data_IF_436191526824
#
_entry.id   IF_436191526824
#
_cell.length_a   1.000
_cell.length_b   1.000
_cell.length_c   1.000
_cell.angle_alpha   90.00
_cell.angle_beta   90.00
_cell.angle_gamma   90.00
#
_symmetry.space_group_name_H-M   'P 1'
#
loop_
_entity.id
_entity.type
_entity.pdbx_description
1 polymer ?
#
# COMPACT_ATOMS: atom_id res chain seq x y z
N UNK A 1 -0.16 4.05 -7.01
CA UNK A 1 -0.09 5.32 -6.73
C UNK A 1 -0.89 6.36 -7.63
N UNK A 2 -2.27 6.46 -7.08
CA UNK A 2 -2.70 7.72 -7.96
C UNK A 2 -2.01 8.82 -7.56
N UNK A 3 -1.93 9.72 -8.53
CA UNK A 3 -1.80 11.68 -8.34
C UNK A 3 -2.78 12.18 -8.95
N UNK A 4 -3.43 12.87 -7.71
CA UNK A 4 -4.48 13.77 -7.92
C UNK A 4 -4.09 15.48 -8.30
N UNK A 5 -4.34 15.96 -9.11
CA UNK A 5 -3.56 17.81 -9.63
C UNK A 5 -5.28 18.21 -9.27
N UNK A 6 -4.69 19.20 -8.49
CA UNK A 6 -5.63 20.13 -8.04
C UNK A 6 -5.06 21.50 -8.89
N UNK A 7 -6.26 22.41 -9.84
CA UNK A 7 -5.89 23.54 -10.19
C UNK A 7 -6.06 24.88 -9.25
N UNK A 8 -4.45 25.71 -8.97
CA UNK A 8 -5.07 26.65 -7.65
C UNK A 8 -4.98 28.03 -8.91
N UNK A 9 -4.62 29.09 -8.18
CA UNK A 9 -4.58 30.53 -8.72
C UNK A 9 -3.55 30.33 -9.59
N UNK A 10 -3.96 31.26 -10.76
CA UNK A 10 -2.81 31.91 -12.02
C UNK A 10 -2.07 30.42 -12.85
N UNK A 11 -0.85 29.79 -12.81
CA UNK A 11 -0.43 29.10 -13.43
C UNK A 11 0.26 27.66 -12.29
N UNK A 12 -0.72 28.03 -11.09
CA UNK A 12 -0.54 27.06 -9.55
C UNK A 12 -0.39 25.58 -9.84
N UNK A 13 -0.06 24.84 -9.84
CA UNK A 13 -0.89 23.13 -9.47
C UNK A 13 -0.43 22.78 -8.61
N UNK A 14 -1.53 22.24 -7.77
CA UNK A 14 -1.10 21.46 -6.78
C UNK A 14 -1.63 19.94 -6.78
N UNK A 15 -0.34 19.09 -6.84
CA UNK A 15 0.01 17.31 -6.96
C UNK A 15 -0.10 16.90 -5.57
N UNK A 16 -1.18 15.69 -5.53
CA UNK A 16 -1.44 14.84 -3.82
C UNK A 16 -1.22 13.68 -4.37
N UNK A 17 -0.58 13.02 -3.15
CA UNK A 17 -0.16 11.22 -3.67
C UNK A 17 0.29 10.67 -2.20
N UNK A 18 -0.69 9.83 -1.85
CA UNK A 18 0.03 9.38 -0.21
C UNK A 18 0.16 10.45 0.56
N UNK A 19 0.77 10.73 1.70
CA UNK A 19 0.54 11.59 2.48
C UNK A 19 1.30 13.17 1.81
N UNK A 20 2.04 13.25 0.14
CA UNK A 20 2.59 14.48 0.36
C UNK A 20 1.99 15.11 -0.32
N UNK A 21 1.79 16.50 -0.64
CA UNK A 21 1.31 17.39 -1.41
C UNK A 21 2.93 18.20 -2.35
N UNK A 22 2.70 18.27 -3.19
CA UNK A 22 3.57 19.47 -4.16
C UNK A 22 2.98 20.18 -4.65
N UNK A 23 3.40 21.27 -4.58
CA UNK A 23 3.27 22.62 -5.75
C UNK A 23 4.19 23.19 -6.66
N UNK A 24 3.89 22.70 -8.04
CA UNK A 24 4.13 23.20 -9.22
C UNK A 24 3.62 25.01 -9.20
N UNK A 25 4.87 25.33 -10.18
CA UNK A 25 4.65 27.27 -10.72
C UNK A 25 5.16 27.10 -11.68
N UNK A 26 4.65 27.85 -12.99
CA UNK A 26 5.68 28.64 -13.73
C UNK A 26 6.37 29.74 -13.77
N UNK A 27 7.56 30.07 -13.98
CA UNK A 27 8.65 31.23 -13.67
C UNK A 27 7.73 32.21 -14.43
N UNK A 28 7.93 33.68 -13.65
CA UNK A 28 7.62 34.93 -14.27
C UNK A 28 7.43 35.06 -15.51
N UNK A 29 8.32 35.01 -16.49
CA UNK A 29 8.65 34.94 -17.84
C UNK A 29 7.48 33.63 -18.58
N UNK A 30 7.01 32.60 -18.17
CA UNK A 30 5.89 32.37 -18.36
C UNK A 30 4.82 32.26 -17.81
N UNK A 31 4.79 33.80 -17.59
CA UNK A 31 3.74 34.42 -16.87
C UNK A 31 2.65 34.04 -15.54
N UNK A 32 3.67 32.96 -14.67
CA UNK A 32 3.17 32.25 -13.59
C UNK A 32 4.02 33.46 -12.55
N UNK A 33 3.79 32.29 -11.00
CA UNK A 33 4.02 33.29 -9.73
C UNK A 33 6.01 33.14 -9.21
N UNK A 34 6.26 32.17 -9.97
CA UNK A 34 7.64 31.93 -9.70
C UNK A 34 7.86 31.40 -8.40
N UNK A 35 6.42 30.78 -7.47
CA UNK A 35 6.43 30.31 -6.47
C UNK A 35 6.74 29.05 -6.41
N UNK A 36 7.18 28.59 -7.12
CA UNK A 36 7.53 26.94 -6.77
C UNK A 36 8.15 26.34 -8.16
N UNK A 37 9.19 25.35 -8.23
CA UNK A 37 9.74 24.55 -9.50
C UNK A 37 8.61 24.23 -10.14
N UNK A 38 9.02 24.24 -11.74
CA UNK A 38 7.94 23.96 -12.60
C UNK A 38 7.85 22.32 -12.51
N UNK A 39 6.92 22.03 -13.17
CA UNK A 39 6.40 20.41 -12.88
C UNK A 39 7.76 19.59 -13.72
N UNK A 40 8.45 20.40 -14.36
CA UNK A 40 9.71 19.66 -15.27
C UNK A 40 10.63 19.43 -14.60
N UNK A 41 10.80 20.58 -13.65
CA UNK A 41 12.10 20.96 -12.87
C UNK A 41 11.97 19.31 -11.31
N UNK A 42 10.70 19.58 -11.41
CA UNK A 42 10.59 17.89 -10.29
C UNK A 42 10.91 16.97 -11.07
N UNK A 43 11.09 16.54 -12.15
CA UNK A 43 11.54 15.46 -12.70
C UNK A 43 13.27 15.14 -12.69
N UNK A 44 13.80 16.81 -13.24
CA UNK A 44 15.04 16.82 -13.28
C UNK A 44 15.45 16.57 -11.89
N UNK A 45 15.10 17.14 -10.90
CA UNK A 45 15.58 16.70 -9.43
C UNK A 45 15.24 15.76 -8.97
N UNK A 46 14.15 15.02 -9.82
CA UNK A 46 14.14 12.98 -9.17
C UNK A 46 15.42 12.25 -9.57
N UNK A 47 15.70 13.21 -10.71
CA UNK A 47 16.70 12.24 -11.57
C UNK A 47 18.25 12.43 -10.77
N UNK A 48 18.21 13.44 -10.33
CA UNK A 48 20.18 13.83 -9.33
C UNK A 48 19.91 13.09 -8.20
N UNK A 49 18.92 13.30 -6.82
CA UNK A 49 17.41 13.06 -5.93
C UNK A 49 17.85 10.91 -6.12
N UNK A 50 17.58 10.40 -6.98
CA UNK A 50 17.64 9.12 -7.36
C UNK A 50 19.14 8.58 -6.69
N UNK A 51 20.07 9.49 -8.09
CA UNK A 51 21.30 9.22 -8.01
C UNK A 51 22.00 8.96 -6.70
N UNK A 52 21.59 10.61 -6.11
CA UNK A 52 22.22 10.12 -4.64
C UNK A 52 21.20 9.53 -3.76
N UNK A 53 20.34 8.79 -3.86
CA UNK A 53 19.97 7.55 -3.02
C UNK A 53 20.52 6.45 -3.03
N UNK A 54 20.99 6.25 -4.48
CA UNK A 54 21.72 4.98 -4.94
C UNK A 54 23.13 5.26 -4.32
N UNK A 55 23.80 6.20 -3.94
CA UNK A 55 24.87 6.44 -3.31
C UNK A 55 24.66 6.39 -1.60
N UNK A 56 23.96 6.67 -1.14
CA UNK A 56 23.53 6.53 0.09
C UNK A 56 23.28 5.29 0.51
N UNK A 57 22.33 4.36 -0.34
CA UNK A 57 22.04 2.84 -0.28
C UNK A 57 23.44 1.80 -0.22
N UNK A 58 24.54 2.42 -1.08
CA UNK A 58 25.78 1.69 -0.86
C UNK A 58 26.59 1.93 -0.03
N UNK A 59 26.83 3.33 0.44
CA UNK A 59 27.67 3.68 1.81
C UNK A 59 26.82 3.26 2.84
N UNK A 60 25.81 3.04 3.42
CA UNK A 60 24.78 2.79 4.15
C UNK A 60 25.17 1.75 4.66
N UNK A 61 25.31 0.36 3.46
CA UNK A 61 25.41 -1.27 3.75
C UNK A 61 26.77 -1.49 4.07
N UNK A 62 28.00 -0.37 3.68
CA UNK A 62 29.26 -0.76 3.99
C UNK A 62 29.73 -0.06 5.40
N UNK A 63 29.12 0.67 6.12
CA UNK A 63 29.31 1.96 7.05
C UNK A 63 30.30 2.80 6.26
N UNK A 64 29.66 3.39 5.50
CA UNK A 64 30.73 4.35 4.33
C UNK A 64 29.89 5.43 4.80
N UNK A 65 30.89 6.69 5.96
CA UNK A 65 30.09 8.04 5.60
C UNK A 65 29.90 8.85 4.47
N UNK A 66 28.50 9.04 4.28
CA UNK A 66 28.36 10.30 2.95
C UNK A 66 28.86 11.59 3.27
N UNK A 67 29.56 12.23 4.45
CA UNK A 67 30.13 13.46 4.50
C UNK A 67 31.17 13.63 3.44
N UNK A 68 31.00 14.85 3.28
CA UNK A 68 31.61 15.33 1.44
C UNK A 68 31.93 14.93 0.49
N UNK A 69 30.68 13.73 0.20
CA UNK A 69 30.12 13.14 -0.86
C UNK A 69 29.11 14.34 -1.38
N UNK A 70 29.28 14.95 -3.25
CA UNK A 70 28.59 16.17 -3.29
C UNK A 70 28.20 15.17 -4.89
N UNK A 71 27.11 15.72 -5.30
CA UNK A 71 25.92 15.32 -6.71
C UNK A 71 25.87 16.52 -7.32
N UNK A 72 25.90 16.51 -8.52
CA UNK A 72 24.95 17.86 -9.20
C UNK A 72 24.61 17.20 -10.58
N UNK A 73 23.62 17.76 -10.86
CA UNK A 73 23.06 17.26 -12.67
C UNK A 73 23.00 18.49 -13.55
N UNK A 74 23.56 18.53 -15.12
CA UNK A 74 23.74 19.62 -15.60
C UNK A 74 22.80 19.06 -16.80
N UNK A 75 22.07 19.87 -17.60
CA UNK A 75 21.37 19.34 -18.58
C UNK A 75 21.98 20.04 -20.23
N UNK A 76 22.50 19.54 -20.90
CA UNK A 76 22.77 19.40 -22.42
C UNK A 76 21.82 19.26 -23.21
N UNK A 77 20.93 20.35 -23.63
CA UNK A 77 20.22 20.32 -24.42
C UNK A 77 20.30 20.57 -26.20
N UNK A 78 20.24 19.62 -26.85
CA UNK A 78 20.48 19.61 -28.60
C UNK A 78 20.11 20.55 -29.05
N UNK A 79 20.79 21.53 -29.66
CA UNK A 79 19.74 22.81 -29.95
C UNK A 79 18.98 22.66 -30.98
N UNK A 80 18.92 21.21 -31.77
CA UNK A 80 17.87 21.08 -32.92
C UNK A 80 16.75 20.46 -32.07
N UNK A 81 16.93 19.51 -31.18
CA UNK A 81 15.66 18.80 -30.72
C UNK A 81 15.73 19.30 -29.44
N UNK A 82 14.80 20.03 -28.63
CA UNK A 82 14.40 20.78 -27.33
C UNK A 82 14.45 19.44 -26.39
N UNK A 83 14.14 18.59 -27.23
CA UNK A 83 13.84 17.10 -25.69
C UNK A 83 15.01 15.91 -26.06
N UNK A 84 15.46 16.11 -27.16
CA UNK A 84 16.86 15.79 -27.16
C UNK A 84 18.08 16.04 -25.96
N UNK A 85 18.22 15.20 -24.91
CA UNK A 85 18.37 15.72 -23.57
C UNK A 85 19.90 14.82 -22.93
N UNK A 86 20.80 15.40 -22.67
CA UNK A 86 21.93 14.57 -22.31
C UNK A 86 21.76 14.90 -20.91
N UNK A 87 21.09 14.57 -19.63
CA UNK A 87 21.46 14.22 -18.33
C UNK A 87 22.72 13.92 -17.75
N UNK A 88 24.26 15.26 -17.16
CA UNK A 88 25.03 14.79 -16.75
C UNK A 88 25.05 15.25 -15.44
N UNK A 89 25.70 13.90 -14.43
CA UNK A 89 25.06 13.84 -13.16
C UNK A 89 26.64 13.31 -12.85
N UNK A 90 27.07 14.58 -12.50
CA UNK A 90 29.06 14.39 -11.81
C UNK A 90 28.60 13.96 -10.34
N UNK A 91 29.89 13.35 -9.66
CA UNK A 91 29.60 12.67 -8.38
C UNK A 91 30.94 13.14 -7.93
N UNK A 92 31.24 14.05 -7.08
CA UNK A 92 32.40 14.01 -6.34
C UNK A 92 32.58 13.39 -4.64
N UNK A 93 33.31 12.52 -4.89
CA UNK A 93 34.06 11.72 -4.00
C UNK A 93 35.42 11.77 -3.08
N UNK A 94 35.33 12.03 -1.73
CA UNK A 94 36.33 12.66 -1.33
C UNK A 94 37.59 11.27 -1.15
N UNK A 95 38.60 11.72 -1.43
CA UNK A 95 39.97 11.09 -1.38
C UNK A 95 40.33 9.97 -0.93
N UNK A 96 39.65 9.77 0.89
CA UNK A 96 39.80 8.38 1.24
C UNK A 96 38.90 7.46 0.91
N UNK A 97 38.08 7.51 0.17
CA UNK A 97 37.26 6.73 -0.48
C UNK A 97 38.52 5.59 -1.29
N UNK A 98 37.89 4.42 -0.91
CA UNK A 98 38.96 3.37 -1.81
C UNK A 98 38.47 3.21 -3.24
N UNK A 99 39.57 2.96 -3.96
CA UNK A 99 39.02 2.39 -5.46
C UNK A 99 37.94 1.94 -5.56
N UNK A 100 37.32 0.59 -5.07
CA UNK A 100 37.05 -0.59 -4.59
C UNK A 100 35.21 0.14 -4.53
N UNK A 101 35.52 1.11 -3.39
CA UNK A 101 34.03 1.30 -3.21
C UNK A 101 33.63 2.92 -3.85
N UNK A 102 34.87 3.38 -5.00
CA UNK A 102 34.26 4.50 -5.66
C UNK A 102 33.50 3.81 -6.93
N UNK A 103 34.31 2.66 -7.31
CA UNK A 103 33.35 1.88 -8.34
C UNK A 103 32.48 1.45 -7.75
N UNK A 104 32.11 0.98 -6.54
CA UNK A 104 30.65 0.24 -5.95
C UNK A 104 29.67 1.34 -6.09
N UNK A 105 30.02 2.69 -5.99
CA UNK A 105 29.13 3.39 -5.93
C UNK A 105 28.31 3.99 -7.11
N UNK A 106 29.49 4.05 -8.14
CA UNK A 106 29.10 4.27 -9.67
C UNK A 106 28.17 3.07 -10.15
N UNK A 107 28.53 2.00 -9.96
CA UNK A 107 27.66 1.07 -9.98
C UNK A 107 26.18 0.68 -9.05
N UNK A 108 26.28 1.32 -8.29
CA UNK A 108 25.13 1.28 -7.53
C UNK A 108 24.20 2.34 -8.37
N UNK A 109 24.56 3.52 -8.54
CA UNK A 109 24.26 4.59 -9.42
C UNK A 109 24.04 4.16 -10.82
N UNK A 110 24.37 3.35 -11.21
CA UNK A 110 23.68 2.69 -12.49
C UNK A 110 22.75 1.53 -12.57
N UNK A 111 21.86 1.61 -10.98
CA UNK A 111 20.52 1.25 -10.60
C UNK A 111 19.56 2.24 -10.45
N UNK A 112 19.71 2.98 -11.18
CA UNK A 112 19.03 4.41 -10.74
C UNK A 112 17.98 3.76 -11.28
N UNK A 113 16.36 4.44 -11.04
CA UNK A 113 15.40 3.91 -10.96
C UNK A 113 14.85 4.84 -12.47
N UNK A 114 14.46 6.40 -12.21
CA UNK A 114 14.22 7.41 -12.95
C UNK A 114 15.25 7.11 -14.04
N UNK A 115 16.73 7.06 -14.28
CA UNK A 115 17.28 6.56 -15.41
C UNK A 115 16.92 5.32 -15.99
N UNK A 116 16.67 4.34 -15.47
CA UNK A 116 16.44 2.93 -16.05
C UNK A 116 15.38 3.27 -17.10
N UNK A 117 13.94 3.88 -16.27
CA UNK A 117 12.57 3.98 -16.88
C UNK A 117 12.76 4.79 -17.97
N UNK A 118 13.57 6.01 -17.93
CA UNK A 118 13.82 6.68 -19.24
C UNK A 118 14.29 6.69 -19.86
N UNK A 119 15.62 5.83 -19.81
CA UNK A 119 16.36 5.02 -20.91
C UNK A 119 15.34 3.68 -21.95
N UNK A 120 14.62 3.32 -20.98
CA UNK A 120 13.41 2.31 -20.95
C UNK A 120 12.55 2.57 -22.20
N UNK A 121 12.12 4.13 -22.25
CA UNK A 121 10.49 4.61 -22.48
C UNK A 121 9.49 4.46 -22.69
N UNK A 122 8.89 5.12 -21.04
CA UNK A 122 7.52 4.76 -20.97
C UNK A 122 6.66 5.11 -21.97
N UNK A 123 5.57 4.66 -22.34
CA UNK A 123 4.31 5.56 -23.14
C UNK A 123 3.49 5.92 -22.03
N UNK A 124 3.02 7.29 -22.65
CA UNK A 124 1.99 8.23 -22.48
C UNK A 124 0.91 7.91 -22.84
N UNK A 125 -0.32 7.41 -22.26
CA UNK A 125 -1.29 6.85 -22.74
C UNK A 125 -2.22 8.48 -21.89
N UNK A 126 -2.93 9.04 -22.89
CA UNK A 126 -3.71 9.99 -22.69
C UNK A 126 -5.12 9.96 -23.14
N UNK A 127 -6.55 9.57 -21.99
CA UNK A 127 -7.64 9.10 -21.90
C UNK A 127 -8.58 10.05 -21.23
N UNK A 128 -9.58 10.33 -21.94
CA UNK A 128 -10.57 11.61 -21.22
C UNK A 128 -11.99 10.40 -21.03
N UNK A 129 -11.53 10.65 -19.99
CA UNK A 129 -12.87 9.61 -19.14
C UNK A 129 -13.77 10.49 -18.77
N UNK A 130 -15.18 9.94 -18.23
CA UNK A 130 -16.08 10.54 -17.84
C UNK A 130 -16.13 10.55 -16.25
N UNK A 131 -15.39 9.66 -15.47
CA UNK A 131 -15.19 10.26 -13.71
C UNK A 131 -13.86 9.23 -13.63
N UNK A 132 -12.87 9.94 -13.25
CA UNK A 132 -11.34 9.54 -13.08
C UNK A 132 -11.99 8.76 -11.26
N UNK A 133 -12.43 8.91 -10.66
CA UNK A 133 -13.06 7.85 -9.76
C UNK A 133 -13.56 6.05 -10.04
N UNK A 134 -13.97 6.32 -11.23
CA UNK A 134 -14.82 4.78 -11.84
C UNK A 134 -13.58 3.99 -12.40
N UNK A 135 -12.80 4.98 -13.11
CA UNK A 135 -11.33 4.34 -13.85
C UNK A 135 -10.25 3.88 -13.27
N UNK A 136 -9.83 4.53 -11.59
CA UNK A 136 -8.97 3.92 -11.12
C UNK A 136 -9.27 2.68 -10.99
N UNK A 137 -10.24 2.09 -10.83
CA UNK A 137 -10.80 0.36 -10.86
C UNK A 137 -10.06 -0.37 -12.05
N UNK A 138 -10.10 0.46 -13.37
CA UNK A 138 -9.36 0.12 -14.53
C UNK A 138 -8.38 -0.13 -14.62
N UNK A 139 -7.81 0.13 -13.60
CA UNK A 139 -6.18 -0.59 -13.80
C UNK A 139 -5.60 -1.87 -12.73
N UNK A 140 -6.76 -2.35 -12.17
CA UNK A 140 -6.92 -3.27 -12.02
C UNK A 140 -7.31 -4.60 -12.76
N UNK A 141 -8.05 -4.31 -13.52
CA UNK A 141 -8.37 -5.19 -15.00
C UNK A 141 -6.66 -5.20 -15.32
N UNK A 142 -6.11 -6.38 -15.29
CA UNK A 142 -5.29 -6.85 -16.57
C UNK A 142 -6.39 -7.29 -17.62
N UNK A 143 -5.55 -7.21 -18.88
CA UNK A 143 -6.58 -8.15 -19.64
C UNK A 143 -6.73 -9.22 -19.70
N UNK A 144 -7.79 -9.54 -19.16
CA UNK A 144 -8.35 -10.63 -18.82
C UNK A 144 -8.58 -12.26 -20.04
N UNK A 145 -7.68 -11.72 -21.03
CA UNK A 145 -7.67 -12.65 -21.87
C UNK A 145 -7.41 -14.05 -21.38
N UNK A 146 -8.06 -15.24 -21.15
CA UNK A 146 -7.43 -16.16 -20.88
C UNK A 146 -8.17 -17.49 -19.83
N UNK A 147 -7.71 -18.74 -19.43
CA UNK A 147 -8.73 -19.18 -18.58
C UNK A 147 -7.18 -20.26 -17.71
N UNK A 148 -6.76 -19.30 -16.99
CA UNK A 148 -5.25 -19.95 -16.44
C UNK A 148 -6.14 -20.70 -14.77
N UNK A 149 -5.90 -22.00 -14.75
CA UNK A 149 -6.01 -22.72 -13.34
C UNK A 149 -4.75 -23.05 -13.20
N UNK A 150 -4.80 -22.73 -11.73
CA UNK A 150 -3.30 -23.26 -10.39
C UNK A 150 -3.90 -24.22 -9.73
N UNK A 151 -2.93 -25.08 -9.79
CA UNK A 151 -3.61 -26.18 -8.29
C UNK A 151 -3.42 -26.09 -7.36
N UNK A 152 -4.84 -26.80 -6.89
CA UNK A 152 -5.44 -26.30 -5.85
C UNK A 152 -6.30 -24.96 -5.46
N UNK A 153 -6.50 -24.67 -6.93
CA UNK A 153 -7.67 -23.29 -6.55
C UNK A 153 -8.66 -24.00 -8.04
N UNK A 154 -10.26 -23.76 -7.48
CA UNK A 154 -11.61 -24.24 -7.95
C UNK A 154 -11.64 -23.18 -9.64
N UNK A 155 -11.28 -22.38 -9.48
CA UNK A 155 -11.74 -21.47 -10.54
C UNK A 155 -10.67 -20.81 -10.99
N UNK A 156 -10.29 -20.23 -12.69
CA UNK A 156 -9.37 -19.80 -13.27
C UNK A 156 -8.94 -18.17 -12.59
N UNK A 157 -7.73 -17.72 -12.62
CA UNK A 157 -7.65 -16.36 -12.08
C UNK A 157 -8.05 -15.62 -12.58
N UNK A 158 -8.03 -14.99 -13.56
CA UNK A 158 -9.07 -14.49 -14.57
C UNK A 158 -10.63 -13.90 -13.73
N UNK A 159 -11.25 -15.09 -13.77
CA UNK A 159 -12.40 -14.95 -13.22
C UNK A 159 -12.34 -14.80 -11.39
N UNK A 160 -11.45 -14.93 -11.06
CA UNK A 160 -11.83 -15.30 -9.66
C UNK A 160 -10.92 -13.76 -9.32
N UNK A 161 -9.61 -12.92 -10.29
CA UNK A 161 -9.84 -11.70 -10.01
C UNK A 161 -10.70 -11.04 -10.19
N UNK A 162 -12.00 -10.93 -11.84
CA UNK A 162 -12.90 -10.41 -11.79
C UNK A 162 -14.11 -10.30 -11.13
N UNK A 163 -14.17 -11.50 -10.23
CA UNK A 163 -14.67 -11.79 -9.12
C UNK A 163 -14.76 -10.92 -7.91
N UNK A 164 -13.95 -11.09 -7.66
CA UNK A 164 -13.28 -10.30 -6.27
C UNK A 164 -13.50 -8.84 -6.28
N UNK A 165 -12.62 -8.30 -7.74
CA UNK A 165 -12.74 -6.70 -8.12
C UNK A 165 -14.38 -6.31 -7.96
N UNK A 166 -15.06 -7.07 -8.52
CA UNK A 166 -16.58 -6.86 -8.30
C UNK A 166 -16.87 -6.41 -6.96
N UNK A 167 -17.23 -7.87 -6.00
CA UNK A 167 -17.18 -7.87 -4.72
C UNK A 167 -17.04 -6.47 -3.98
N UNK A 168 -15.38 -5.84 -4.12
CA UNK A 168 -15.04 -5.05 -3.29
C UNK A 168 -15.75 -3.62 -4.20
N UNK A 169 -15.70 -3.44 -5.45
CA UNK A 169 -16.16 -2.40 -6.27
C UNK A 169 -17.57 -1.67 -5.95
N UNK A 170 -18.07 -2.81 -5.40
CA UNK A 170 -20.05 -3.27 -4.93
C UNK A 170 -20.15 -2.65 -3.92
N UNK A 171 -19.21 -2.86 -2.92
CA UNK A 171 -19.18 -2.34 -1.43
C UNK A 171 -18.85 -1.04 -1.23
N UNK A 172 -18.26 -0.49 -2.31
CA UNK A 172 -17.67 1.13 -2.71
C UNK A 172 -16.37 1.54 -2.61
N UNK A 173 -15.79 0.44 -1.78
CA UNK A 173 -14.47 0.56 -1.98
C UNK A 173 -13.59 0.35 -3.26
N UNK A 174 -12.46 1.48 -3.45
CA UNK A 174 -11.49 1.59 -4.72
C UNK A 174 -10.31 1.26 -4.03
N UNK A 175 -9.68 0.68 -4.96
CA UNK A 175 -8.27 -0.26 -4.41
C UNK A 175 -7.39 0.23 -5.62
N UNK A 176 -6.51 0.78 -5.12
CA UNK A 176 -5.16 0.88 -5.89
C UNK A 176 -4.06 -0.06 -5.85
N UNK A 177 -3.22 -0.12 -6.69
CA UNK A 177 -2.26 -1.11 -6.73
C UNK A 177 -0.85 0.15 -6.50
N UNK A 178 -0.37 -0.22 -5.08
CA UNK A 178 0.67 0.69 -4.62
C UNK A 178 1.89 0.38 -5.03
N UNK A 179 2.33 -1.36 -5.12
CA UNK A 179 3.49 -1.61 -5.83
C UNK A 179 3.12 -2.93 -6.58
N UNK A 180 4.37 -3.19 -7.80
CA UNK A 180 5.08 -4.24 -8.32
C UNK A 180 6.00 -4.54 -8.13
N UNK A 181 6.00 -6.49 -7.44
CA UNK A 181 7.48 -6.47 -7.67
C UNK A 181 7.83 -7.48 -8.15
N UNK A 182 8.98 -8.03 -9.20
CA UNK A 182 9.11 -9.53 -10.20
C UNK A 182 10.58 -10.13 -9.87
N UNK A 183 11.10 -10.22 -8.16
CA UNK A 183 12.90 -9.87 -8.33
C UNK A 183 13.05 -11.42 -8.60
N UNK A 184 12.97 -12.23 -8.98
CA UNK A 184 13.64 -13.39 -9.91
C UNK A 184 12.22 -14.09 -10.71
N UNK A 185 12.96 -14.77 -11.55
CA UNK A 185 11.90 -15.02 -12.58
C UNK A 185 10.62 -16.39 -11.47
N UNK A 186 9.31 -16.22 -12.10
CA UNK A 186 8.09 -16.77 -10.90
C UNK A 186 8.16 -16.41 -10.30
N UNK A 187 8.52 -15.30 -9.39
CA UNK A 187 8.35 -15.03 -8.05
C UNK A 187 7.61 -13.59 -7.67
N UNK A 188 6.63 -13.30 -7.88
CA UNK A 188 5.95 -12.35 -7.58
C UNK A 188 5.60 -11.78 -6.34
N UNK A 189 5.32 -10.24 -6.47
CA UNK A 189 4.21 -9.72 -5.36
C UNK A 189 3.77 -8.26 -5.17
N UNK A 190 2.46 -8.53 -4.67
CA UNK A 190 1.53 -7.21 -4.90
C UNK A 190 1.80 -6.49 -3.52
N UNK A 191 1.27 -5.22 -3.85
CA UNK A 191 0.72 -4.20 -2.25
C UNK A 191 -0.48 -3.72 -2.78
N UNK A 192 -1.39 -3.90 -2.59
CA UNK A 192 -2.71 -2.91 -2.91
C UNK A 192 -3.39 -2.06 -1.80
N UNK A 193 -3.93 -1.04 -2.02
CA UNK A 193 -4.98 -0.64 -0.91
C UNK A 193 -5.96 0.24 -1.00
N UNK A 194 -7.12 0.60 0.24
CA UNK A 194 -7.89 1.31 -0.43
C UNK A 194 -7.91 2.87 -0.28
N UNK A 195 -7.83 3.43 -1.66
CA UNK A 195 -7.73 4.77 -1.82
C UNK A 195 -7.93 5.91 -0.78
N UNK A 196 -9.54 5.47 -0.17
CA UNK A 196 -9.48 6.22 0.82
C UNK A 196 -9.29 5.98 2.05
N UNK A 197 -9.14 4.99 2.46
CA UNK A 197 -8.47 4.57 3.78
C UNK A 197 -7.51 3.66 3.39
N UNK A 198 -5.64 4.47 3.15
CA UNK A 198 -4.62 3.66 2.88
C UNK A 198 -3.89 2.68 4.09
N UNK A 199 -4.51 3.05 5.22
CA UNK A 199 -4.36 1.64 6.44
C UNK A 199 -4.99 0.47 6.40
N UNK A 200 -6.02 0.10 5.33
CA UNK A 200 -6.55 -1.17 4.74
C UNK A 200 -5.91 -1.70 3.23
N UNK A 201 -4.96 -2.15 3.55
CA UNK A 201 -3.92 -2.60 2.56
C UNK A 201 -3.66 -4.06 2.90
N UNK A 202 -3.24 -5.39 1.90
CA UNK A 202 -3.12 -6.94 1.53
C UNK A 202 -1.79 -6.53 0.77
N UNK A 203 -1.22 -7.60 1.08
CA UNK A 203 -0.13 -8.35 0.30
C UNK A 203 -0.37 -9.50 -0.88
N UNK A 204 -0.07 -9.52 -2.10
CA UNK A 204 -0.67 -10.54 -3.02
C UNK A 204 1.10 -10.94 -3.07
N UNK A 205 1.38 -12.42 -3.76
CA UNK A 205 2.30 -13.63 -3.78
C UNK A 205 1.54 -14.31 -4.67
N UNK A 206 2.11 -14.71 -5.73
CA UNK A 206 2.45 -15.94 -6.75
C UNK A 206 3.19 -15.95 -7.87
N UNK A 207 3.27 -16.93 -8.45
CA UNK A 207 4.33 -17.76 -9.59
C UNK A 207 4.05 -16.42 -10.53
N UNK A 208 2.21 -16.34 -10.85
CA UNK A 208 2.65 -15.32 -12.11
C UNK A 208 1.74 -13.07 -11.20
N UNK A 209 1.81 -12.90 -12.46
CA UNK A 209 1.13 -11.43 -11.87
C UNK A 209 -0.07 -11.51 -11.56
N UNK A 210 -0.74 -12.50 -12.33
CA UNK A 210 -2.45 -12.74 -12.32
C UNK A 210 -2.60 -13.17 -10.84
N UNK A 211 -1.32 -14.45 -10.36
CA UNK A 211 -1.16 -14.99 -9.40
C UNK A 211 -1.52 -14.89 -8.10
N UNK A 212 -0.59 -13.53 -8.10
CA UNK A 212 -0.27 -12.52 -6.95
C UNK A 212 -1.39 -11.20 -6.67
N UNK A 213 -2.02 -10.97 -7.83
CA UNK A 213 -3.05 -10.22 -8.04
C UNK A 213 -4.66 -10.67 -7.13
N UNK A 214 -4.86 -11.90 -7.91
CA UNK A 214 -5.85 -12.78 -7.05
C UNK A 214 -5.55 -13.02 -5.42
N UNK A 215 -4.19 -13.40 -5.19
CA UNK A 215 -3.67 -13.34 -3.78
C UNK A 215 -4.12 -11.72 -3.06
N UNK A 216 -3.90 -11.30 -3.39
CA UNK A 216 -3.92 -9.86 -2.55
C UNK A 216 -5.35 -9.51 -2.54
N UNK A 217 -6.14 -9.79 -3.73
CA UNK A 217 -7.65 -9.31 -3.77
C UNK A 217 -8.36 -10.40 -2.42
N UNK A 218 -8.10 -11.36 -2.66
CA UNK A 218 -8.45 -12.53 -1.72
C UNK A 218 -8.22 -12.30 -0.51
N UNK A 219 -6.72 -12.10 -0.19
CA UNK A 219 -6.19 -11.46 1.57
C UNK A 219 -7.04 -10.37 1.67
N UNK A 220 -7.59 -9.20 0.87
CA UNK A 220 -8.45 -8.04 1.31
C UNK A 220 -9.65 -8.25 1.52
N UNK A 221 -10.44 -9.25 0.69
CA UNK A 221 -11.95 -9.87 1.14
C UNK A 221 -11.06 -10.41 2.71
N UNK A 222 -10.20 -11.63 3.24
CA UNK A 222 -10.43 -12.24 4.03
C UNK A 222 -10.26 -10.70 5.24
N UNK A 223 -9.81 -10.16 5.22
CA UNK A 223 -9.57 -8.95 6.06
C UNK A 223 -10.70 -8.51 6.58
N UNK A 224 -11.17 -8.09 5.73
CA UNK A 224 -12.31 -7.42 5.08
C UNK A 224 -13.49 -7.94 6.16
N UNK A 225 -13.70 -9.45 5.42
CA UNK A 225 -15.09 -10.43 6.28
C UNK A 225 -14.56 -10.44 7.71
N UNK A 226 -13.05 -10.29 8.23
CA UNK A 226 -13.22 -10.52 9.70
C UNK A 226 -13.05 -9.50 10.41
N UNK A 227 -13.08 -7.96 10.08
CA UNK A 227 -13.30 -6.80 10.51
C UNK A 227 -11.86 -6.83 10.97
N UNK A 228 -10.54 -7.25 10.47
CA UNK A 228 -9.21 -7.53 10.91
C UNK A 228 -8.54 -6.33 10.55
N UNK A 229 -8.66 -5.36 9.32
CA UNK A 229 -8.43 -3.92 9.26
C UNK A 229 -8.14 -3.08 10.77
N UNK A 230 -9.48 -3.20 11.34
CA UNK A 230 -9.28 -2.46 12.30
C UNK A 230 -9.60 -3.08 13.74
N UNK A 231 -9.13 -4.44 13.98
CA UNK A 231 -8.75 -4.96 15.25
C UNK A 231 -8.13 -4.77 16.33
N UNK A 232 -7.01 -3.65 15.70
CA UNK A 232 -6.40 -3.14 16.97
C UNK A 232 -7.20 -1.73 17.25
N UNK A 233 -7.90 -1.51 16.53
CA UNK A 233 -8.12 -0.21 17.18
C UNK A 233 -10.16 -0.18 18.11
N UNK A 234 -9.96 1.14 18.95
CA UNK A 234 -11.37 1.45 19.79
C UNK A 234 -12.68 2.16 18.90
N UNK A 235 -13.57 1.21 18.44
CA UNK A 235 -14.78 2.20 17.54
C UNK A 235 -15.40 3.14 17.82
N UNK A 236 -15.58 3.41 19.31
CA UNK A 236 -16.29 4.69 19.53
C UNK A 236 -17.05 4.59 20.25
N UNK A 237 -17.79 5.14 21.19
CA UNK A 237 -19.11 5.11 22.04
C UNK A 237 -20.47 4.62 20.49
N UNK A 238 -20.30 5.20 19.56
CA UNK A 238 -21.63 5.17 19.13
C UNK A 238 -21.43 3.85 18.11
N UNK A 239 -20.57 2.98 17.86
CA UNK A 239 -20.64 1.79 16.83
C UNK A 239 -20.84 0.68 18.49
N UNK A 240 -20.07 1.09 20.12
CA UNK A 240 -20.06 0.64 20.66
C UNK A 240 -21.71 0.00 21.43
N UNK A 241 -22.46 1.29 21.43
CA UNK A 241 -24.11 1.38 21.39
C UNK A 241 -25.09 0.73 19.91
N UNK A 242 -24.15 0.29 18.86
CA UNK A 242 -24.88 0.15 18.07
C UNK A 242 -25.50 -1.29 18.64
N UNK A 243 -26.73 -1.63 17.53
CA UNK A 243 -27.43 -3.32 17.16
C UNK A 243 -26.54 -4.07 17.50
N UNK A 244 -25.73 -4.04 16.86
CA UNK A 244 -24.48 -4.96 16.93
C UNK A 244 -23.20 -3.96 16.18
N UNK A 245 -21.46 -4.65 16.92
CA UNK A 245 -20.12 -4.05 16.75
C UNK A 245 -19.67 -4.78 15.84
N UNK A 246 -19.17 -6.21 16.16
CA UNK A 246 -18.55 -6.55 14.94
C UNK A 246 -19.74 -7.51 13.93
N UNK A 247 -20.59 -8.73 14.06
CA UNK A 247 -21.64 -9.22 13.34
C UNK A 247 -22.72 -9.34 13.72
N UNK A 248 -24.00 -8.97 12.64
CA UNK A 248 -25.40 -9.31 13.05
C UNK A 248 -26.01 -10.52 14.16
N UNK A 249 -24.97 -11.21 13.70
CA UNK A 249 -25.13 -12.73 14.40
C UNK A 249 -24.18 -12.73 15.90
N UNK A 250 -23.67 -11.59 16.48
CA UNK A 250 -22.51 -11.85 17.70
C UNK A 250 -24.00 -11.68 18.85
N UNK A 251 -22.95 -12.34 20.06
CA UNK A 251 -24.13 -12.33 21.21
C UNK A 251 -23.34 -11.85 22.33
N UNK A 252 -24.16 -11.23 22.89
CA UNK A 252 -24.04 -10.68 24.18
C UNK A 252 -23.94 -11.11 25.90
N UNK A 253 -23.06 -11.28 26.61
CA UNK A 253 -23.17 -11.38 27.86
C UNK A 253 -22.82 -10.66 28.82
N UNK A 254 -23.90 -10.32 29.79
CA UNK A 254 -23.55 -9.60 30.54
C UNK A 254 -22.73 -9.97 31.63
N UNK A 255 -21.57 -9.37 32.62
CA UNK A 255 -20.57 -9.74 33.18
C UNK A 255 -21.39 -10.14 34.66
N UNK A 256 -21.02 -11.34 35.22
CA UNK A 256 -21.73 -11.95 36.70
C UNK A 256 -21.03 -11.01 38.27
N UNK A 257 -22.06 -10.72 38.88
CA UNK A 257 -21.33 -10.33 39.83
C UNK A 257 -20.44 -10.60 40.88
N UNK A 258 -20.13 -12.10 40.92
CA UNK A 258 -18.48 -12.29 41.02
C UNK A 258 -17.78 -12.86 40.40
N UNK A 259 -17.74 -11.83 38.60
CA UNK A 259 -16.45 -11.83 37.95
C UNK A 259 -16.37 -12.96 37.00
N UNK A 260 -17.06 -14.40 37.05
CA UNK A 260 -16.98 -15.71 36.80
C UNK A 260 -17.23 -15.36 34.95
N UNK A 261 -16.92 -16.39 34.52
CA UNK A 261 -17.00 -16.62 32.60
C UNK A 261 -18.79 -16.98 32.95
N UNK A 262 -19.51 -16.09 31.99
CA UNK A 262 -21.44 -16.30 32.14
C UNK A 262 -21.41 -17.90 31.38
N UNK A 263 -22.35 -18.16 31.66
CA UNK A 263 -23.02 -19.50 31.00
C UNK A 263 -23.35 -19.35 29.49
N UNK A 264 -22.78 -20.22 28.49
CA UNK A 264 -23.03 -20.53 27.17
C UNK A 264 -22.01 -19.63 26.37
N UNK A 265 -20.66 -19.11 27.39
CA UNK A 265 -19.87 -18.41 26.40
C UNK A 265 -18.53 -19.98 26.70
N UNK A 266 -18.07 -20.29 25.77
CA UNK A 266 -16.97 -21.65 25.68
C UNK A 266 -17.57 -22.79 25.54
N UNK A 267 -17.09 -23.90 25.27
CA UNK A 267 -17.15 -25.28 25.85
C UNK A 267 -15.94 -26.07 26.93
N UNK A 268 -16.27 -26.72 27.51
CA UNK A 268 -15.43 -27.00 28.46
C UNK A 268 -14.17 -27.93 28.17
N UNK A 269 -13.93 -27.99 26.89
CA UNK A 269 -12.75 -28.43 26.01
C UNK A 269 -11.87 -26.61 25.72
N UNK A 270 -12.56 -25.82 25.45
CA UNK A 270 -12.13 -24.15 25.94
C UNK A 270 -11.30 -24.07 26.74
N UNK A 271 -12.75 -24.23 27.77
CA UNK A 271 -12.19 -24.02 28.97
C UNK A 271 -11.29 -24.61 30.02
N UNK A 272 -10.67 -26.04 29.60
CA UNK A 272 -9.44 -26.69 29.75
C UNK A 272 -8.12 -25.98 29.41
N UNK A 273 -8.13 -25.21 28.18
CA UNK A 273 -6.92 -24.62 27.53
C UNK A 273 -6.92 -23.34 27.59
N UNK A 274 -7.72 -22.65 27.96
CA UNK A 274 -7.71 -21.18 27.87
C UNK A 274 -8.24 -20.61 29.50
N UNK A 275 -8.98 -21.46 30.22
CA UNK A 275 -8.85 -21.18 32.04
C UNK A 275 -8.21 -22.53 32.59
N UNK A 276 -6.62 -23.25 32.90
CA UNK A 276 -6.89 -24.47 33.51
C UNK A 276 -6.34 -24.19 34.55
N UNK A 277 -5.93 -22.91 35.26
CA UNK A 277 -6.05 -22.53 36.84
C UNK A 277 -7.71 -21.81 37.46
N UNK A 278 -8.34 -21.79 36.43
CA UNK A 278 -9.89 -21.19 37.53
C UNK A 278 -9.41 -19.72 37.38
N UNK A 279 -8.44 -18.67 36.85
CA UNK A 279 -8.28 -17.55 37.36
C UNK A 279 -8.72 -16.48 35.97
N UNK A 280 -9.27 -17.39 35.19
CA UNK A 280 -10.22 -16.18 33.75
C UNK A 280 -11.56 -15.83 34.40
N UNK A 281 -11.72 -14.09 34.40
CA UNK A 281 -12.23 -13.54 35.09
C UNK A 281 -13.14 -12.81 33.66
N UNK A 282 -14.68 -12.63 33.61
CA UNK A 282 -15.77 -12.35 32.82
C UNK A 282 -15.10 -11.40 32.25
N UNK A 283 -14.73 -10.04 33.11
CA UNK A 283 -14.16 -8.43 33.22
C UNK A 283 -12.52 -8.43 32.03
N UNK A 284 -12.21 -9.95 32.45
CA UNK A 284 -10.84 -10.09 31.32
C UNK A 284 -11.33 -10.33 29.69
N UNK A 285 -12.54 -10.26 29.14
CA UNK A 285 -12.92 -10.62 28.27
C UNK A 285 -14.04 -9.92 27.31
N UNK A 286 -14.16 -8.63 28.09
CA UNK A 286 -14.71 -7.13 27.06
C UNK A 286 -13.68 -6.98 25.73
N UNK A 287 -14.53 -7.22 24.94
CA UNK A 287 -13.85 -6.96 23.65
C UNK A 287 -13.34 -5.38 23.27
N UNK A 288 -12.07 -5.18 23.45
CA UNK A 288 -11.26 -3.92 22.99
C UNK A 288 -11.53 -2.80 22.00
N UNK A 289 -12.17 -3.10 21.00
CA UNK A 289 -12.80 -2.31 19.87
C UNK A 289 -14.34 -1.84 20.36
N UNK A 290 -15.14 -2.40 20.80
CA UNK A 290 -16.67 -1.98 21.98
C UNK A 290 -15.83 -1.02 23.21
N UNK A 291 -14.98 -1.91 24.24
CA UNK A 291 -14.37 -1.44 25.38
C UNK A 291 -16.29 -1.01 26.26
N UNK A 292 -16.97 -1.81 25.50
CA UNK A 292 -18.29 -1.41 27.18
C UNK A 292 -18.87 -2.70 27.57
N UNK A 293 -18.08 -2.44 28.95
CA UNK A 293 -18.25 -3.32 30.22
C UNK A 293 -19.55 -3.22 30.55
N UNK A 294 -20.37 -2.29 30.38
CA UNK A 294 -21.57 -2.34 30.54
C UNK A 294 -22.77 -3.43 29.93
N UNK A 295 -22.38 -3.58 28.44
CA UNK A 295 -22.74 -4.32 27.47
C UNK A 295 -22.51 -5.49 27.81
N UNK A 296 -21.03 -5.96 28.08
CA UNK A 296 -20.72 -7.33 28.92
C UNK A 296 -19.95 -7.96 27.61
N UNK A 297 -19.14 -9.04 27.73
CA UNK A 297 -18.88 -9.64 26.79
C UNK A 297 -19.64 -9.82 25.16
N UNK A 298 -18.86 -9.49 24.42
CA UNK A 298 -19.20 -9.93 23.05
C UNK A 298 -18.63 -11.03 22.52
N UNK A 299 -19.63 -11.96 22.14
CA UNK A 299 -18.93 -13.35 21.62
C UNK A 299 -19.27 -13.79 20.22
N UNK A 300 -18.18 -13.93 19.46
CA UNK A 300 -18.91 -14.57 17.46
C UNK A 300 -19.52 -15.86 18.10
N UNK A 301 -20.08 -16.61 17.53
CA UNK A 301 -20.39 -17.41 16.82
C UNK A 301 -19.84 -18.18 15.91
N UNK A 302 -18.81 -19.77 16.60
CA UNK A 302 -18.08 -20.72 15.70
C UNK A 302 -18.89 -21.83 15.72
N UNK A 303 -18.92 -22.87 14.76
CA UNK A 303 -19.36 -24.18 14.46
C UNK A 303 -18.13 -25.10 15.15
N UNK A 304 -18.86 -25.94 15.65
CA UNK A 304 -17.38 -26.85 15.98
C UNK A 304 -18.11 -28.30 15.72
N UNK A 305 -17.13 -28.39 14.67
CA UNK A 305 -17.10 -29.42 13.35
C UNK A 305 -17.10 -31.03 13.70
N UNK A 306 -16.86 -31.50 14.86
CA UNK A 306 -17.17 -32.73 15.69
C UNK A 306 -18.28 -32.99 15.47
N UNK A 307 -19.40 -32.18 15.95
CA UNK A 307 -20.77 -32.84 16.21
C UNK A 307 -21.86 -31.20 15.58
N UNK A 308 -21.24 -30.39 15.23
CA UNK A 308 -22.14 -29.43 14.30
C UNK A 308 -22.78 -28.62 15.50
N UNK A 309 -22.27 -28.26 16.68
CA UNK A 309 -22.78 -27.47 17.46
C UNK A 309 -22.47 -26.02 17.58
#
# INVERSE_FOLDING_TARGET
>A
MEIKVNFLDNLRLEAKFDDFTVIADQPIRYKGDGSAPGPFDYFLASSALCAAYFVKVYCNARDIPTDNIRLSQNNIVDPEDRYNQIFKINVELPEDISDKDRQGILRSIDRCTVKKVVQTGPEFQIEVVENLDEDAQALLTLQTEGETFIEGKDAPLEQTIARMTEIISSLGMKIEVASWRNIVPHVWSLHIRDAASPMCFTNGKGATKEAALASALGEFIERLSCNFFYNDQYFGADIAQAEFVHRPDERWFELTEDDSIPEGLLDDYCLEIYDPDSELCGSNLVDTNSGNEERGICALPFVRHSDGE
#
